data_IF_046997186279
#
_entry.id   IF_046997186279
#
_cell.length_a   1.000
_cell.length_b   1.000
_cell.length_c   1.000
_cell.angle_alpha   90.00
_cell.angle_beta   90.00
_cell.angle_gamma   90.00
#
_symmetry.space_group_name_H-M   'P 1'
#
loop_
_entity.id
_entity.type
_entity.pdbx_description
1 polymer ?
#
# COMPACT_ATOMS: atom_id res chain seq x y z
N UNK A 1 -5.59 -4.62 -11.14
CA UNK A 1 -6.76 -3.16 -10.79
C UNK A 1 -5.61 -1.98 -10.79
N UNK A 2 -6.63 -0.94 -10.67
CA UNK A 2 -5.62 0.12 -10.81
C UNK A 2 -4.18 0.50 -9.86
N UNK A 3 -4.63 -0.27 -8.69
CA UNK A 3 -4.02 -0.22 -7.65
C UNK A 3 -2.42 -1.23 -7.52
N UNK A 4 -2.78 -2.08 -8.76
CA UNK A 4 -1.54 -3.10 -9.02
C UNK A 4 -0.97 -2.91 -10.17
N UNK A 5 -1.09 -1.43 -11.48
CA UNK A 5 -0.79 -1.08 -12.28
C UNK A 5 0.00 -0.04 -11.52
N UNK A 6 -0.22 0.95 -10.71
CA UNK A 6 0.30 1.82 -9.94
C UNK A 6 1.67 1.43 -8.81
N UNK A 7 1.34 0.47 -8.26
CA UNK A 7 2.64 -0.38 -7.72
C UNK A 7 3.31 -0.66 -8.67
N UNK A 8 3.36 -1.55 -9.64
CA UNK A 8 4.13 -1.59 -10.69
C UNK A 8 5.06 -0.82 -11.64
N UNK A 9 4.16 0.30 -11.53
CA UNK A 9 5.10 1.53 -12.41
C UNK A 9 5.35 2.49 -11.37
N UNK A 10 5.14 2.27 -9.84
CA UNK A 10 5.99 3.08 -8.94
C UNK A 10 7.21 2.58 -8.38
N UNK A 11 7.29 1.04 -8.32
CA UNK A 11 8.42 0.19 -7.38
C UNK A 11 9.20 -0.17 -8.75
N UNK A 12 8.72 -0.18 -10.08
CA UNK A 12 9.45 -0.86 -11.11
C UNK A 12 9.98 -0.01 -11.76
N UNK A 13 9.06 0.87 -12.66
CA UNK A 13 9.68 1.92 -13.14
C UNK A 13 10.47 3.11 -12.91
N UNK A 14 9.30 3.59 -11.99
CA UNK A 14 10.42 4.51 -10.87
C UNK A 14 11.24 4.27 -10.13
N UNK A 15 11.38 2.81 -9.83
CA UNK A 15 12.65 2.44 -9.11
C UNK A 15 12.39 2.65 -7.25
N UNK A 16 11.34 2.89 -6.93
CA UNK A 16 10.68 3.38 -5.53
C UNK A 16 10.20 1.82 -4.96
N UNK A 17 10.14 2.12 -3.95
CA UNK A 17 10.07 0.91 -2.67
C UNK A 17 8.45 0.62 -2.57
N UNK A 18 7.17 1.72 -2.49
CA UNK A 18 6.00 1.39 -2.37
C UNK A 18 5.11 2.28 -2.10
N UNK A 19 4.00 1.98 -1.68
CA UNK A 19 3.24 3.13 -1.81
C UNK A 19 2.39 2.83 -0.87
N UNK A 20 1.78 4.19 0.10
CA UNK A 20 1.06 4.11 1.12
C UNK A 20 -0.48 3.33 1.28
N UNK A 21 -1.09 2.74 1.76
CA UNK A 21 -2.15 2.37 1.89
C UNK A 21 -3.67 3.23 1.54
N UNK A 22 -3.55 4.12 1.85
CA UNK A 22 -4.46 5.56 1.93
C UNK A 22 -4.14 6.06 0.04
N UNK A 23 -3.17 6.01 -0.42
CA UNK A 23 -2.72 6.17 -1.30
C UNK A 23 -3.52 5.47 -2.28
N UNK A 24 -3.07 3.89 -2.20
CA UNK A 24 -3.83 2.89 -3.10
C UNK A 24 -5.08 2.98 -3.22
N UNK A 25 -5.90 3.18 -1.73
CA UNK A 25 -6.94 3.18 -1.77
C UNK A 25 -8.21 4.59 -2.34
N UNK A 26 -7.46 5.90 -2.38
CA UNK A 26 -7.57 7.44 -3.44
C UNK A 26 -7.67 6.92 -4.49
N UNK A 27 -6.71 6.09 -5.13
CA UNK A 27 -6.41 6.15 -6.70
C UNK A 27 -7.65 4.82 -7.11
N UNK A 28 -7.78 3.63 -6.37
CA UNK A 28 -9.02 3.25 -6.60
C UNK A 28 -10.26 3.52 -6.46
N UNK A 29 -10.57 4.37 -5.64
CA UNK A 29 -11.80 5.35 -5.46
C UNK A 29 -12.01 6.83 -6.53
N UNK A 30 -10.87 6.86 -7.58
CA UNK A 30 -11.14 7.41 -8.30
C UNK A 30 -12.28 7.00 -9.76
N UNK A 31 -12.46 5.86 -9.50
CA UNK A 31 -13.12 5.07 -10.32
C UNK A 31 -14.21 4.18 -9.95
N UNK A 32 -14.24 3.51 -8.67
CA UNK A 32 -14.61 2.54 -7.92
C UNK A 32 -14.55 2.40 -6.39
N UNK A 33 -15.84 2.43 -6.28
CA UNK A 33 -15.41 2.04 -4.34
C UNK A 33 -14.16 1.30 -4.02
N UNK A 34 -13.51 1.26 -2.74
CA UNK A 34 -12.49 0.90 -1.82
C UNK A 34 -12.49 1.33 -0.87
N UNK A 35 -12.24 0.17 -0.24
CA UNK A 35 -11.90 0.05 1.39
C UNK A 35 -10.87 -0.66 1.77
N UNK A 36 -9.97 -0.42 3.03
CA UNK A 36 -8.85 -1.26 3.57
C UNK A 36 -9.20 -3.09 3.39
N UNK A 37 -10.26 -3.19 3.91
CA UNK A 37 -10.30 -4.63 3.54
C UNK A 37 -10.68 -5.30 2.11
N UNK A 38 -10.99 -4.48 0.81
CA UNK A 38 -11.11 -4.81 -0.01
C UNK A 38 -10.18 -4.94 -0.72
N UNK A 39 -8.88 -3.75 -0.44
CA UNK A 39 -7.85 -3.70 -0.58
C UNK A 39 -6.77 -4.59 -0.55
N UNK A 40 -6.75 -4.99 0.91
CA UNK A 40 -5.82 -5.93 1.33
C UNK A 40 -6.60 -7.10 0.63
N UNK A 41 -7.85 -7.78 1.03
CA UNK A 41 -7.97 -8.72 0.30
C UNK A 41 -8.05 -9.45 -1.25
N UNK A 42 -7.98 -8.34 -2.05
CA UNK A 42 -7.34 -8.10 -3.61
C UNK A 42 -6.55 -8.66 -3.33
N UNK A 43 -5.32 -7.95 -2.34
CA UNK A 43 -3.66 -7.68 -2.75
C UNK A 43 -3.19 -9.59 -2.42
N UNK A 44 -4.33 -9.91 -1.38
CA UNK A 44 -4.17 -11.48 -1.22
C UNK A 44 -4.13 -12.58 -1.80
N UNK A 45 -5.44 -12.37 -2.33
CA UNK A 45 -6.35 -13.04 -3.54
C UNK A 45 -5.52 -12.52 -5.22
N UNK A 46 -4.38 -11.76 -5.22
CA UNK A 46 -3.57 -11.49 -6.69
C UNK A 46 -2.69 -12.56 -6.77
N UNK A 47 -2.81 -12.73 -7.95
CA UNK A 47 -1.44 -13.63 -9.26
C UNK A 47 -0.24 -13.04 -8.49
N UNK A 48 -0.16 -11.76 -8.59
CA UNK A 48 1.40 -11.37 -8.28
C UNK A 48 1.40 -11.22 -6.97
N UNK A 49 2.98 -11.30 -6.63
CA UNK A 49 3.30 -11.49 -4.87
C UNK A 49 3.68 -9.39 -4.52
N UNK A 50 3.31 -8.95 -3.25
CA UNK A 50 2.97 -7.81 -3.03
C UNK A 50 3.55 -7.91 -1.48
N UNK A 51 4.49 -6.86 -1.27
CA UNK A 51 5.17 -7.28 0.06
C UNK A 51 4.44 -5.70 0.85
N UNK A 52 4.42 -5.57 2.17
CA UNK A 52 4.38 -4.79 2.65
C UNK A 52 5.56 -4.70 3.98
N UNK A 53 5.79 -3.48 4.15
CA UNK A 53 6.87 -3.01 4.82
C UNK A 53 6.23 -1.53 5.48
N UNK A 54 7.14 -1.34 6.93
CA UNK A 54 7.36 -0.12 7.21
C UNK A 54 8.37 1.14 6.22
N UNK A 55 7.96 1.76 6.49
CA UNK A 55 9.05 2.92 5.35
C UNK A 55 9.20 3.65 6.70
N UNK A 56 10.72 3.09 6.95
CA UNK A 56 10.82 4.45 8.10
C UNK A 56 11.30 6.22 7.79
N UNK A 57 11.51 6.51 6.51
CA UNK A 57 11.20 8.08 6.47
C UNK A 57 10.45 8.93 6.23
N UNK A 58 8.92 7.89 6.17
CA UNK A 58 7.42 8.42 6.17
C UNK A 58 6.90 7.93 7.13
N UNK A 59 7.58 7.19 8.43
CA UNK A 59 6.98 6.30 9.24
C UNK A 59 5.25 5.90 9.12
N UNK A 60 5.33 5.12 8.01
CA UNK A 60 3.95 4.65 7.06
C UNK A 60 4.06 3.38 6.99
N UNK A 61 3.08 2.18 6.69
CA UNK A 61 3.07 0.92 5.99
C UNK A 61 3.13 1.39 4.38
N UNK A 62 3.85 0.81 3.73
CA UNK A 62 3.77 0.51 1.84
C UNK A 62 3.75 -0.85 1.48
N UNK A 63 2.79 -0.26 0.17
CA UNK A 63 2.89 -1.52 -0.45
C UNK A 63 3.71 -1.41 -1.65
N UNK A 64 4.45 -2.21 -1.59
CA UNK A 64 5.20 -2.72 -3.09
C UNK A 64 5.51 -3.81 -3.70
N UNK A 65 6.15 -4.03 -4.70
CA UNK A 65 6.56 -5.23 -5.37
C UNK A 65 8.18 -5.56 -4.69
N UNK A 66 8.54 -6.81 -4.75
CA UNK A 66 9.84 -7.35 -4.25
C UNK A 66 11.05 -6.85 -4.90
N UNK A 67 12.33 -6.42 -4.34
CA UNK A 67 13.35 -6.36 -4.78
C UNK A 67 14.43 -6.95 -4.40
N UNK A 68 15.27 -7.07 -5.32
CA UNK A 68 16.36 -8.27 -5.24
C UNK A 68 17.25 -7.87 -4.23
N UNK A 69 17.20 -7.05 -4.25
CA UNK A 69 17.89 -6.76 -2.22
C UNK A 69 17.08 -7.64 -0.60
N UNK A 70 16.01 -8.11 -1.05
CA UNK A 70 15.16 -8.54 -0.24
C UNK A 70 15.84 -10.16 -0.23
N UNK A 71 17.05 -10.37 0.46
CA UNK A 71 17.55 -11.57 0.51
C UNK A 71 16.92 -12.96 1.14
N UNK A 72 15.99 -13.02 1.70
CA UNK A 72 15.18 -14.15 2.31
C UNK A 72 13.33 -13.76 2.26
N UNK A 73 12.72 -13.52 0.95
CA UNK A 73 11.56 -13.79 0.60
C UNK A 73 10.79 -14.68 1.11
N UNK A 74 11.47 -15.74 0.84
CA UNK A 74 10.49 -17.07 0.99
C UNK A 74 10.51 -17.71 2.44
N UNK A 75 11.11 -16.65 2.93
CA UNK A 75 11.00 -17.26 4.60
C UNK A 75 10.11 -16.32 5.21
N UNK A 76 9.66 -15.37 4.83
CA UNK A 76 9.15 -14.29 5.24
C UNK A 76 7.69 -14.63 5.28
N UNK A 77 6.91 -14.12 6.35
CA UNK A 77 5.44 -14.79 6.45
C UNK A 77 4.70 -13.98 5.63
N UNK A 78 3.43 -14.54 5.10
CA UNK A 78 2.77 -14.24 4.14
C UNK A 78 1.09 -14.81 4.41
N UNK A 79 -0.01 -13.67 3.79
CA UNK A 79 -1.15 -13.84 3.70
C UNK A 79 -1.39 -13.73 2.39
N UNK A 80 -1.91 -15.17 1.46
CA UNK A 80 -1.77 -15.23 0.50
C UNK A 80 -0.37 -14.36 -0.11
N UNK A 81 -0.77 -13.93 -1.23
CA UNK A 81 -0.19 -12.85 -2.51
C UNK A 81 0.69 -12.03 -1.53
N UNK A 82 0.59 -11.57 -0.12
CA UNK A 82 0.78 -10.34 0.83
C UNK A 82 1.51 -10.87 1.36
N UNK A 83 3.05 -10.55 1.21
CA UNK A 83 4.17 -10.73 2.13
C UNK A 83 4.62 -9.82 3.23
N UNK A 84 4.83 -9.67 4.43
CA UNK A 84 5.32 -9.29 5.63
C UNK A 84 6.41 -8.91 5.86
N UNK A 85 7.02 -7.71 5.39
CA UNK A 85 8.34 -7.64 5.49
C UNK A 85 8.75 -6.47 6.75
N UNK A 86 7.84 -7.01 7.87
CA UNK A 86 8.16 -5.65 9.23
C UNK A 86 7.75 -6.54 10.40
N UNK A 87 8.62 -6.31 11.55
CA UNK A 87 8.59 -6.88 12.62
C UNK A 87 7.47 -7.22 13.43
N UNK A 88 6.80 -5.75 13.70
CA UNK A 88 5.63 -5.86 14.31
C UNK A 88 4.24 -6.29 13.75
N UNK A 89 4.54 -6.24 12.44
CA UNK A 89 3.08 -7.29 11.16
C UNK A 89 3.71 -8.49 11.19
N UNK A 90 4.64 -9.11 11.89
CA UNK A 90 5.13 -10.37 11.46
C UNK A 90 4.64 -11.12 12.74
N UNK A 91 4.11 -10.54 13.82
CA UNK A 91 3.46 -10.54 15.08
C UNK A 91 1.88 -11.08 14.97
N UNK A 92 1.03 -10.57 13.44
CA UNK A 92 -0.19 -10.64 13.13
C UNK A 92 -0.62 -11.81 13.10
N UNK A 93 -1.33 -13.06 12.92
CA UNK A 93 -1.68 -14.11 12.65
C UNK A 93 -2.73 -14.12 11.52
N UNK A 94 -3.42 -13.70 11.28
CA UNK A 94 -4.25 -13.50 10.64
C UNK A 94 -4.25 -12.03 9.26
N UNK A 95 -4.68 -12.49 8.17
CA UNK A 95 -5.08 -11.68 7.40
C UNK A 95 -6.10 -10.71 8.13
N UNK A 96 -7.34 -10.61 8.64
CA UNK A 96 -8.78 -10.38 9.68
C UNK A 96 -7.45 -9.22 10.47
N UNK A 97 -6.51 -9.92 11.33
CA UNK A 97 -6.22 -9.09 12.38
C UNK A 97 -4.97 -8.00 11.71
N UNK A 98 -4.59 -8.37 10.19
CA UNK A 98 -3.93 -7.01 9.58
C UNK A 98 -4.32 -6.03 9.29
N UNK A 99 -5.93 -6.37 8.45
CA UNK A 99 -6.60 -5.81 7.68
C UNK A 99 -7.34 -4.84 9.35
N UNK A 100 -7.68 -5.03 10.47
CA UNK A 100 -8.10 -4.41 11.81
C UNK A 100 -6.82 -3.91 11.76
N UNK A 101 -5.52 -3.81 11.89
CA UNK A 101 -4.39 -3.15 12.33
C UNK A 101 -4.58 -1.71 11.73
N UNK A 102 -4.58 -2.16 9.87
CA UNK A 102 -4.70 -1.32 8.82
C UNK A 102 -6.13 -0.04 9.11
N UNK A 103 -6.84 -0.18 9.42
CA UNK A 103 -8.17 -0.03 9.90
C UNK A 103 -7.80 1.05 10.62
N UNK A 104 -7.54 0.73 11.97
CA UNK A 104 -7.17 1.74 13.09
C UNK A 104 -6.50 2.62 12.92
N UNK A 105 -4.96 2.65 11.80
CA UNK A 105 -3.76 3.01 11.76
C UNK A 105 -4.83 4.24 10.60
N UNK A 106 -5.30 3.67 9.45
CA UNK A 106 -5.91 4.38 8.19
C UNK A 106 -7.23 5.17 7.96
N UNK A 107 -8.46 4.36 8.78
CA UNK A 107 -9.67 4.20 8.32
C UNK A 107 -10.43 6.33 8.69
N UNK A 108 -9.71 6.98 9.65
CA UNK A 108 -9.85 8.24 9.53
C UNK A 108 -9.29 8.84 8.38
N UNK A 109 -8.44 8.76 7.79
CA UNK A 109 -7.66 9.81 7.01
C UNK A 109 -8.30 9.13 5.75
N UNK A 110 -8.82 7.94 5.27
CA UNK A 110 -9.25 7.66 3.79
C UNK A 110 -10.64 7.76 3.98
N UNK A 111 -11.67 8.17 4.94
CA UNK A 111 -12.87 8.50 5.63
C UNK A 111 -13.03 10.48 4.84
N UNK A 112 -11.73 11.06 5.53
CA UNK A 112 -11.53 12.36 5.58
C UNK A 112 -10.61 12.69 4.02
N UNK A 113 -10.77 11.62 3.07
CA UNK A 113 -10.02 11.84 1.68
C UNK A 113 -8.82 11.90 1.86
N UNK A 114 -7.81 12.01 2.89
CA UNK A 114 -6.53 12.02 3.28
C UNK A 114 -5.64 11.05 2.85
N UNK A 115 -5.43 11.17 1.32
CA UNK A 115 -4.57 9.84 0.93
C UNK A 115 -3.46 9.91 0.55
N UNK A 116 -2.83 11.22 0.27
CA UNK A 116 -1.41 11.91 0.07
C UNK A 116 -0.58 11.98 1.43
N UNK A 117 0.74 11.92 1.91
CA UNK A 117 1.45 12.26 2.66
C UNK A 117 2.34 13.00 2.00
N UNK A 118 2.46 14.48 2.37
CA UNK A 118 3.84 15.29 2.16
C UNK A 118 4.82 14.59 2.74
N UNK A 119 6.10 14.45 2.07
CA UNK A 119 7.39 13.92 2.70
C UNK A 119 8.07 15.30 3.42
N UNK A 120 7.80 16.42 2.89
CA UNK A 120 8.57 17.31 3.76
C UNK A 120 7.61 18.10 5.45
N UNK A 121 6.64 18.06 4.88
CA UNK A 121 5.58 18.48 6.39
C UNK A 121 5.46 17.33 6.81
N UNK A 122 5.37 15.68 6.63
CA UNK A 122 4.78 14.53 7.46
C UNK A 122 3.37 14.70 7.34
N UNK A 123 2.11 15.44 6.86
CA UNK A 123 1.26 15.79 6.71
C UNK A 123 0.27 15.26 5.89
N UNK A 124 -0.52 14.50 6.06
CA UNK A 124 -1.64 14.04 5.36
C UNK A 124 -2.73 14.75 4.78
N UNK A 125 -2.29 14.74 3.23
CA UNK A 125 -3.30 15.69 2.35
C UNK A 125 -4.22 15.19 1.89
N UNK A 126 -5.39 15.69 1.05
CA UNK A 126 -5.76 15.26 0.08
C UNK A 126 -5.00 15.29 -1.55
N UNK A 127 -5.66 14.62 -2.10
CA UNK A 127 -4.49 14.22 -3.66
C UNK A 127 -4.44 15.57 -4.12
N UNK A 128 -3.11 16.36 -4.51
CA UNK A 128 -3.11 17.25 -5.81
C UNK A 128 -2.94 16.44 -6.66
N UNK A 129 -3.00 17.92 -7.89
CA UNK A 129 -3.29 17.80 -9.45
C UNK A 129 -2.59 16.39 -10.11
N UNK A 130 -1.08 16.76 -9.28
CA UNK A 130 0.65 16.07 -9.51
C UNK A 130 0.07 14.52 -9.29
N UNK A 131 -0.57 14.04 -8.22
CA UNK A 131 -1.22 13.32 -7.35
C UNK A 131 -2.02 12.64 -8.99
N UNK A 132 -3.30 13.15 -8.90
CA UNK A 132 -4.25 12.69 -9.88
C UNK A 132 -3.78 12.79 -11.75
N UNK A 133 -2.61 13.64 -11.74
CA UNK A 133 -2.08 13.49 -13.32
C UNK A 133 -1.12 12.04 -13.20
N UNK A 134 -0.96 11.73 -12.23
CA UNK A 134 -0.18 10.16 -11.98
C UNK A 134 -1.17 9.79 -11.71
N UNK A 135 -2.01 8.96 -11.61
CA UNK A 135 -2.99 7.99 -11.31
C UNK A 135 -3.74 7.97 -12.77
N UNK A 136 -3.95 9.13 -13.04
CA UNK A 136 -4.53 8.71 -14.42
C UNK A 136 -3.72 8.42 -15.76
N UNK A 137 -2.48 8.83 -15.23
CA UNK A 137 -1.25 8.68 -16.88
C UNK A 137 -0.89 6.67 -16.98
N UNK A 138 -1.26 6.18 -15.73
CA UNK A 138 -1.26 4.78 -15.37
C UNK A 138 -2.20 3.74 -15.71
N UNK A 139 -3.65 4.59 -15.51
CA UNK A 139 -5.00 3.92 -15.18
C UNK A 139 -5.58 3.46 -16.95
#
# INVERSE_FOLDING_TARGET
MNWEKLINYWCNEKGRYGLTIPFLIGAERLSRDMTIESLLTEINESDSKFLISNCGDLDEYVIGTHKPEYAYINSLKNFGSLIINDDELDKIKTLKELIKKMENEYLEKTKNELYSKNYDSGEWTIFEDSDIELIQSIS
#
